data_IF_896553957349
#
_entry.id   IF_896553957349
#
_cell.length_a   1.000
_cell.length_b   1.000
_cell.length_c   1.000
_cell.angle_alpha   90.00
_cell.angle_beta   90.00
_cell.angle_gamma   90.00
#
_symmetry.space_group_name_H-M   'P 1'
#
loop_
_entity.id
_entity.type
_entity.pdbx_description
1 polymer ?
#
# COMPACT_ATOMS: atom_id res chain seq x y z
N UNK A 1 31.68 26.55 3.77
CA UNK A 1 29.43 26.41 3.75
C UNK A 1 29.65 24.61 3.43
N UNK A 2 29.18 24.18 3.56
CA UNK A 2 28.91 22.45 2.63
C UNK A 2 29.57 20.98 3.39
N UNK A 3 29.22 20.82 4.51
CA UNK A 3 29.84 19.50 5.03
C UNK A 3 28.86 18.72 6.22
N UNK A 4 27.96 19.18 6.05
CA UNK A 4 27.24 19.21 7.75
C UNK A 4 25.59 18.07 7.31
N UNK A 5 25.40 18.31 5.86
CA UNK A 5 24.39 17.67 5.02
C UNK A 5 24.22 15.99 4.96
N UNK A 6 25.55 15.16 4.14
CA UNK A 6 25.72 13.92 4.09
C UNK A 6 25.53 13.39 5.36
N UNK A 7 26.00 13.66 6.28
CA UNK A 7 25.61 12.57 7.63
C UNK A 7 24.45 12.24 8.18
N UNK A 8 23.93 13.13 8.00
CA UNK A 8 22.26 13.24 8.21
C UNK A 8 21.79 12.30 7.81
N UNK A 9 21.57 11.89 6.37
CA UNK A 9 20.75 10.87 5.56
C UNK A 9 21.87 9.69 5.64
N UNK A 10 22.77 9.69 6.00
CA UNK A 10 23.42 7.84 6.69
C UNK A 10 22.83 8.09 7.52
N UNK A 11 22.81 8.53 9.28
CA UNK A 11 22.54 8.02 10.15
C UNK A 11 20.84 7.95 10.16
N UNK A 12 19.78 8.51 9.26
CA UNK A 12 18.53 8.53 8.97
C UNK A 12 18.51 7.14 8.25
N UNK A 13 18.75 6.51 7.67
CA UNK A 13 18.82 5.36 7.19
C UNK A 13 19.48 4.25 7.88
N UNK A 14 20.83 4.34 8.25
CA UNK A 14 21.07 2.92 9.52
C UNK A 14 19.91 3.21 10.71
N UNK A 15 19.60 4.37 10.95
CA UNK A 15 18.36 3.42 12.03
C UNK A 15 17.13 2.79 11.51
N UNK A 16 17.06 2.86 10.08
CA UNK A 16 15.78 2.42 9.55
C UNK A 16 15.78 0.84 9.59
N UNK A 17 17.13 0.73 8.59
CA UNK A 17 17.68 -0.41 8.86
C UNK A 17 17.82 -1.22 10.14
N UNK A 18 18.24 -0.61 11.00
CA UNK A 18 18.21 -1.44 12.02
C UNK A 18 17.15 -1.64 12.78
N UNK A 19 15.88 -0.94 12.55
CA UNK A 19 14.44 -0.89 13.19
C UNK A 19 13.74 -1.72 12.37
N UNK A 20 14.14 -2.01 10.89
CA UNK A 20 13.75 -3.37 10.39
C UNK A 20 14.32 -4.90 10.66
N UNK A 21 15.49 -4.46 11.21
CA UNK A 21 16.18 -5.74 11.50
C UNK A 21 15.69 -6.32 13.10
N UNK A 22 14.77 -5.54 13.35
CA UNK A 22 14.64 -5.65 15.18
C UNK A 22 13.12 -6.10 15.11
N UNK A 23 12.49 -5.47 13.75
CA UNK A 23 11.32 -5.81 13.81
C UNK A 23 11.23 -7.29 12.86
N UNK A 24 11.96 -7.72 12.07
CA UNK A 24 12.31 -9.07 11.50
C UNK A 24 13.09 -10.26 12.45
N UNK A 25 13.37 -9.78 13.83
CA UNK A 25 13.68 -11.20 14.87
C UNK A 25 12.63 -11.06 15.64
N UNK A 26 11.35 -9.98 15.94
CA UNK A 26 10.41 -10.12 16.56
C UNK A 26 9.41 -10.93 16.11
N UNK A 27 9.68 -10.88 14.29
CA UNK A 27 8.42 -12.03 13.53
C UNK A 27 8.77 -13.38 13.34
N UNK A 28 10.33 -13.43 14.15
CA UNK A 28 10.59 -14.74 13.81
C UNK A 28 9.54 -16.03 14.77
N UNK A 29 9.18 -15.38 16.05
CA UNK A 29 8.21 -16.21 17.06
C UNK A 29 7.08 -16.98 16.20
N UNK A 30 6.74 -18.08 16.49
CA UNK A 30 5.23 -18.44 15.59
C UNK A 30 4.07 -17.86 16.64
N UNK A 31 3.93 -16.72 16.25
CA UNK A 31 2.33 -15.85 16.38
C UNK A 31 1.65 -16.57 15.56
N UNK A 32 0.44 -16.86 15.93
CA UNK A 32 -1.12 -16.82 15.17
C UNK A 32 -0.91 -15.26 14.72
N UNK A 33 -0.76 -14.87 13.01
CA UNK A 33 -0.71 -13.84 12.51
C UNK A 33 -1.94 -13.81 12.41
N UNK A 34 -2.83 -13.06 12.39
CA UNK A 34 -3.97 -12.74 12.21
C UNK A 34 -3.96 -11.83 11.00
N UNK A 35 -4.75 -12.35 9.88
CA UNK A 35 -4.61 -11.52 8.45
C UNK A 35 -5.92 -11.27 8.41
N UNK A 36 -6.29 -10.29 7.59
CA UNK A 36 -7.24 -9.55 6.98
C UNK A 36 -7.10 -9.16 5.71
N UNK A 37 -8.27 -9.90 4.93
CA UNK A 37 -8.85 -9.71 3.35
C UNK A 37 -9.33 -8.38 2.89
N UNK A 38 -8.80 -7.34 2.47
CA UNK A 38 -9.09 -5.91 2.07
C UNK A 38 -9.62 -6.02 0.57
N UNK A 39 -10.65 -5.85 0.46
CA UNK A 39 -10.88 -5.11 -0.88
C UNK A 39 -10.80 -3.30 -1.28
N UNK A 40 -10.10 -3.22 -1.74
CA UNK A 40 -10.17 -1.61 -2.39
C UNK A 40 -10.51 -1.21 -3.44
N UNK A 41 -11.22 -0.08 -3.42
CA UNK A 41 -11.63 0.11 -4.85
C UNK A 41 -10.87 1.59 -4.63
N UNK A 42 -10.34 1.70 -5.76
CA UNK A 42 -9.47 2.93 -6.24
C UNK A 42 -9.91 3.38 -7.47
N UNK A 43 -10.47 4.91 -6.94
CA UNK A 43 -11.04 5.77 -8.25
C UNK A 43 -10.11 6.46 -9.00
N UNK A 44 -10.20 6.69 -10.23
CA UNK A 44 -9.40 7.52 -10.97
C UNK A 44 -9.90 8.73 -10.85
N UNK A 45 -9.51 9.75 -11.65
CA UNK A 45 -9.88 11.69 -12.11
C UNK A 45 -10.60 11.38 -12.94
N UNK A 46 -10.56 10.93 -14.14
CA UNK A 46 -11.61 10.46 -15.05
C UNK A 46 -11.82 9.21 -15.62
N UNK A 47 -12.18 9.20 -17.15
CA UNK A 47 -12.26 7.94 -18.03
C UNK A 47 -11.00 7.83 -19.24
N UNK A 48 -10.24 8.77 -19.07
CA UNK A 48 -8.82 9.17 -19.61
C UNK A 48 -7.40 8.30 -19.03
N UNK A 49 -8.09 8.31 -17.68
CA UNK A 49 -6.98 7.67 -16.74
C UNK A 49 -5.94 6.41 -17.09
N UNK A 50 -4.64 5.99 -17.23
CA UNK A 50 -4.51 4.61 -17.63
C UNK A 50 -4.76 3.84 -16.26
N UNK A 51 -5.33 3.22 -16.44
CA UNK A 51 -5.96 2.39 -15.44
C UNK A 51 -5.14 1.25 -15.53
N UNK A 52 -4.15 0.95 -16.62
CA UNK A 52 -3.17 -0.37 -16.05
C UNK A 52 -1.81 0.42 -15.63
N UNK A 53 -1.54 1.63 -15.62
CA UNK A 53 -0.35 2.12 -14.50
C UNK A 53 -1.21 2.47 -13.60
N UNK A 54 -2.31 2.82 -13.43
CA UNK A 54 -2.91 2.96 -11.50
C UNK A 54 -2.60 1.42 -11.20
N UNK A 55 -2.91 0.85 -11.60
CA UNK A 55 -2.82 -0.67 -10.95
C UNK A 55 -1.42 -1.43 -10.88
N UNK A 56 -0.30 -0.86 -11.71
CA UNK A 56 1.32 -0.94 -11.60
C UNK A 56 1.59 0.10 -10.17
N UNK A 57 1.05 0.97 -10.11
CA UNK A 57 1.02 1.97 -9.23
C UNK A 57 0.71 1.33 -8.03
N UNK A 58 -0.23 0.92 -7.59
CA UNK A 58 -1.13 0.46 -6.52
C UNK A 58 -0.05 -1.10 -6.34
N UNK A 59 0.54 -1.54 -7.15
CA UNK A 59 1.08 -2.77 -6.77
C UNK A 59 2.32 -2.45 -6.48
N UNK A 60 2.79 -1.27 -6.93
CA UNK A 60 4.28 -1.12 -6.70
C UNK A 60 4.11 -1.11 -4.34
N UNK A 61 3.53 -0.33 -4.00
CA UNK A 61 3.52 -0.18 -2.79
C UNK A 61 3.73 -1.90 -2.04
N UNK A 62 4.67 -2.17 -1.39
CA UNK A 62 5.17 -3.51 -0.78
C UNK A 62 5.90 -2.83 0.62
N UNK A 63 5.21 -3.45 1.68
CA UNK A 63 5.10 -3.45 2.90
C UNK A 63 5.38 -4.89 3.30
N UNK A 64 6.25 -5.45 4.66
CA UNK A 64 6.50 -6.31 5.30
C UNK A 64 4.73 -6.80 5.81
N UNK A 65 4.23 -7.86 5.66
CA UNK A 65 3.34 -8.16 5.76
C UNK A 65 1.66 -7.96 4.21
N UNK A 66 2.36 -7.33 3.56
CA UNK A 66 1.51 -7.18 2.10
C UNK A 66 1.61 -7.99 1.64
N UNK A 67 0.13 -8.53 0.64
CA UNK A 67 -0.32 -9.35 -0.46
C UNK A 67 -1.20 -9.00 -1.36
N UNK A 68 -0.68 -8.32 -2.90
CA UNK A 68 -1.83 -8.15 -3.30
C UNK A 68 -2.22 -9.08 -4.14
N UNK A 69 -3.38 -9.29 -4.14
CA UNK A 69 -4.58 -9.99 -4.65
C UNK A 69 -4.79 -9.72 -6.27
N UNK A 70 -6.11 -10.82 -6.70
CA UNK A 70 -6.65 -10.31 -7.98
C UNK A 70 -7.25 -8.79 -7.75
N UNK A 71 -7.15 -8.14 -8.58
CA UNK A 71 -7.93 -7.48 -9.32
C UNK A 71 -8.69 -7.44 -10.64
N UNK A 72 -9.92 -6.28 -10.90
CA UNK A 72 -10.78 -6.37 -11.94
C UNK A 72 -11.04 -4.63 -12.07
N UNK A 73 -11.37 -4.02 -13.16
CA UNK A 73 -11.87 -3.16 -13.42
C UNK A 73 -13.54 -2.81 -13.53
N UNK A 74 -14.34 -2.16 -12.39
CA UNK A 74 -15.84 -2.01 -12.21
C UNK A 74 -16.07 -0.73 -13.11
N UNK A 75 -17.21 -0.56 -13.82
CA UNK A 75 -17.31 0.64 -13.97
C UNK A 75 -18.61 1.00 -13.19
N UNK A 76 -18.09 2.59 -12.87
CA UNK A 76 -18.87 3.38 -12.02
C UNK A 76 -19.75 4.04 -12.52
N UNK A 77 -20.29 4.65 -14.23
CA UNK A 77 -20.58 5.45 -14.72
C UNK A 77 -19.75 6.71 -15.86
N UNK A 78 -20.58 6.68 -16.39
CA UNK A 78 -20.21 7.96 -17.55
C UNK A 78 -18.54 7.34 -18.22
N UNK A 79 -18.04 6.10 -18.23
CA UNK A 79 -17.04 5.72 -19.02
C UNK A 79 -16.10 5.81 -17.93
N UNK A 80 -16.45 6.26 -17.10
CA UNK A 80 -15.29 5.99 -15.49
C UNK A 80 -15.27 4.36 -15.00
N UNK A 81 -14.10 4.13 -14.96
CA UNK A 81 -14.13 2.48 -14.27
C UNK A 81 -13.23 2.69 -12.92
N UNK A 82 -13.63 2.31 -11.88
CA UNK A 82 -12.55 1.90 -10.80
C UNK A 82 -11.86 0.63 -10.82
N UNK A 83 -10.77 0.63 -10.50
CA UNK A 83 -9.89 -0.11 -9.57
C UNK A 83 -10.54 -1.28 -9.00
N UNK A 84 -10.82 -2.64 -8.46
CA UNK A 84 -10.96 -3.15 -7.55
C UNK A 84 -10.00 -3.80 -7.30
N UNK A 85 -9.54 -3.89 -6.18
CA UNK A 85 -7.98 -4.75 -6.05
C UNK A 85 -8.01 -5.79 -4.52
N UNK A 86 -7.91 -6.76 -4.65
CA UNK A 86 -8.15 -7.29 -3.04
C UNK A 86 -6.47 -7.37 -2.72
N UNK A 87 -6.04 -7.03 -1.24
CA UNK A 87 -4.80 -7.57 -0.66
C UNK A 87 -5.28 -8.28 0.61
N UNK A 88 -4.39 -8.87 1.09
CA UNK A 88 -4.05 -9.17 2.40
C UNK A 88 -3.08 -8.94 3.20
N UNK A 89 -3.54 -8.64 4.70
CA UNK A 89 -2.75 -7.81 5.24
C UNK A 89 -2.31 -8.72 6.43
N UNK A 90 -1.24 -8.03 7.27
CA UNK A 90 -0.78 -8.88 8.64
C UNK A 90 -1.39 -7.72 9.52
N UNK A 91 -2.09 -8.03 10.41
CA UNK A 91 -3.01 -6.82 10.76
C UNK A 91 -1.95 -6.31 12.13
N UNK A 92 -0.63 -7.07 12.63
CA UNK A 92 -0.07 -6.49 13.26
C UNK A 92 1.49 -5.98 12.45
N UNK A 93 1.40 -5.21 11.13
CA UNK A 93 2.32 -5.14 10.76
C UNK A 93 1.91 -3.87 9.59
N UNK A 94 0.70 -4.03 9.19
CA UNK A 94 -0.24 -3.45 7.88
C UNK A 94 -1.52 -2.81 8.05
N UNK A 95 -1.29 -1.41 8.57
CA UNK A 95 -2.36 -1.15 8.78
C UNK A 95 -3.73 -0.32 7.50
N UNK A 96 -4.72 -0.35 7.20
CA UNK A 96 -5.51 -0.14 6.20
C UNK A 96 -5.37 1.76 6.51
N UNK A 97 -5.56 2.49 7.38
CA UNK A 97 -4.65 3.86 6.97
C UNK A 97 -3.46 4.44 6.14
N UNK A 98 -2.28 3.28 6.50
CA UNK A 98 -1.43 3.82 5.44
C UNK A 98 -1.31 2.82 4.46
N UNK A 99 -1.81 2.17 4.14
CA UNK A 99 -1.89 1.42 2.62
C UNK A 99 -3.45 2.36 1.87
N UNK A 100 -4.14 2.70 2.49
CA UNK A 100 -5.24 4.40 1.94
C UNK A 100 -4.32 4.92 1.86
N UNK A 101 -3.16 5.82 2.44
CA UNK A 101 -2.19 7.00 2.84
C UNK A 101 -1.16 7.16 1.44
N UNK A 102 -0.75 5.22 1.56
CA UNK A 102 0.65 5.29 0.36
C UNK A 102 0.04 5.38 -1.21
N UNK A 103 -1.73 4.49 -1.46
CA UNK A 103 -2.29 4.73 -2.56
C UNK A 103 -2.38 6.21 -3.14
N UNK A 104 -3.04 7.01 -1.71
CA UNK A 104 -3.72 8.35 -2.00
C UNK A 104 -2.56 9.30 -2.36
N UNK A 105 -1.03 8.50 -2.15
CA UNK A 105 0.10 9.40 -2.96
C UNK A 105 0.07 9.63 -4.36
N UNK A 106 -0.33 8.96 -5.08
CA UNK A 106 -0.32 8.71 -6.41
C UNK A 106 -1.47 9.82 -7.23
N UNK A 107 -1.80 11.05 -6.43
CA UNK A 107 -2.38 11.58 -6.83
C UNK A 107 -2.42 11.87 -8.35
N UNK A 108 -1.53 12.04 -9.72
CA UNK A 108 -2.06 11.99 -10.61
C UNK A 108 -2.49 10.78 -11.36
N UNK A 109 -2.56 9.51 -10.49
CA UNK A 109 -3.92 8.54 -11.19
C UNK A 109 -5.23 8.83 -10.35
N UNK A 110 -4.69 8.61 -9.21
CA UNK A 110 -5.67 8.47 -8.08
C UNK A 110 -6.51 9.52 -6.99
N UNK A 111 -7.97 9.61 -7.63
CA UNK A 111 -8.63 10.28 -6.58
C UNK A 111 -8.88 10.43 -5.28
N UNK A 112 -9.38 8.79 -5.34
CA UNK A 112 -9.68 8.43 -3.95
C UNK A 112 -9.12 6.92 -3.31
N UNK A 113 -9.52 6.12 -2.62
CA UNK A 113 -10.06 4.97 -2.05
C UNK A 113 -10.75 4.80 -1.16
N UNK A 114 -11.82 3.73 -1.29
CA UNK A 114 -12.52 3.29 -0.68
C UNK A 114 -12.12 1.81 -0.28
N UNK A 115 -12.62 1.61 0.97
CA UNK A 115 -12.41 0.18 1.78
C UNK A 115 -14.28 -0.41 1.36
N UNK A 116 -14.39 -1.38 0.16
CA UNK A 116 -15.07 -2.31 -0.35
C UNK A 116 -15.52 -3.62 -0.04
N UNK A 117 -14.76 -3.74 0.90
CA UNK A 117 -14.82 -4.98 1.94
C UNK A 117 -13.74 -5.05 2.70
N UNK A 118 -13.87 -5.48 4.24
CA UNK A 118 -13.14 -6.34 5.42
C UNK A 118 -13.40 -7.44 5.69
N UNK A 119 -12.26 -8.60 5.18
CA UNK A 119 -12.83 -9.79 5.80
C UNK A 119 -11.54 -9.90 6.62
N UNK A 120 -11.62 -10.56 8.27
CA UNK A 120 -10.96 -11.64 8.68
C UNK A 120 -10.69 -12.59 8.15
N UNK A 121 -9.22 -13.34 8.18
CA UNK A 121 -8.89 -14.34 7.28
C UNK A 121 -7.65 -15.28 8.64
#
# INVERSE_FOLDING_TARGET
MDLVDEEDEEAERLKQERLEAYAAKKAKKPTVIAKSSILLDVKPWDDETDMGKLEECVRSVQMDGLLWGASKLVPVGYGIKKLQINCVVEDDKVGTDILEEEITNFEDYVQSVDVAAFNKI
#
